data_IF_772489889200
#
_entry.id   IF_772489889200
#
_cell.length_a   1.000
_cell.length_b   1.000
_cell.length_c   1.000
_cell.angle_alpha   90.00
_cell.angle_beta   90.00
_cell.angle_gamma   90.00
#
_symmetry.space_group_name_H-M   'P 1'
#
loop_
_entity.id
_entity.type
_entity.pdbx_description
1 polymer ?
#
# COMPACT_ATOMS: atom_id res chain seq x y z
N UNK A 1 23.09 16.94 -15.54
CA UNK A 1 22.85 18.18 -15.04
C UNK A 1 21.47 17.19 -13.61
N UNK A 2 22.31 17.43 -12.18
CA UNK A 2 21.29 16.51 -11.47
C UNK A 2 19.84 17.14 -10.82
N UNK A 3 19.00 16.73 -10.99
CA UNK A 3 17.69 17.22 -10.66
C UNK A 3 17.51 17.38 -9.37
N UNK A 4 17.65 18.55 -9.06
CA UNK A 4 17.20 18.82 -7.46
C UNK A 4 15.82 18.62 -7.23
N UNK A 5 15.83 17.36 -6.23
CA UNK A 5 14.23 17.05 -5.72
C UNK A 5 13.55 18.21 -4.86
N UNK A 6 12.96 18.74 -5.54
CA UNK A 6 11.82 19.40 -5.27
C UNK A 6 10.60 18.80 -4.12
N UNK A 7 10.65 18.90 -2.99
CA UNK A 7 9.66 18.23 -2.24
C UNK A 7 8.03 18.77 -3.18
N UNK A 8 7.10 18.55 -2.97
CA UNK A 8 5.86 18.49 -3.44
C UNK A 8 5.26 19.70 -2.23
N UNK A 9 4.82 20.96 -2.62
CA UNK A 9 4.32 21.60 -1.47
C UNK A 9 2.97 21.18 -1.51
N UNK A 10 2.24 21.33 -0.47
CA UNK A 10 1.21 20.90 -0.08
C UNK A 10 0.10 22.22 -0.25
N UNK A 11 0.12 22.53 -0.89
CA UNK A 11 -0.37 24.00 -1.39
C UNK A 11 -1.42 23.92 -2.86
N UNK A 12 -2.26 24.88 -2.80
CA UNK A 12 -3.15 24.54 -4.05
C UNK A 12 -1.61 25.13 -5.29
N UNK A 13 -1.33 25.84 -4.67
CA UNK A 13 0.02 25.97 -6.17
C UNK A 13 1.00 24.82 -6.62
N UNK A 14 1.88 24.20 -5.39
CA UNK A 14 1.97 22.97 -5.54
C UNK A 14 1.39 21.90 -5.70
N UNK A 15 0.39 21.39 -5.61
CA UNK A 15 -0.40 20.26 -6.19
C UNK A 15 -0.75 20.52 -7.86
N UNK A 16 -0.70 21.80 -8.31
CA UNK A 16 -1.32 22.54 -9.24
C UNK A 16 -0.79 21.37 -10.50
N UNK A 17 -1.57 20.35 -11.60
CA UNK A 17 -0.62 19.92 -12.28
C UNK A 17 -0.62 18.41 -11.81
N UNK A 18 -0.60 18.04 -10.77
CA UNK A 18 -0.75 16.63 -10.59
C UNK A 18 -1.89 15.90 -10.86
N UNK A 19 -2.02 14.74 -11.91
CA UNK A 19 -3.01 14.04 -12.67
C UNK A 19 -3.43 13.07 -11.88
N UNK A 20 -4.80 12.65 -12.01
CA UNK A 20 -4.94 11.43 -11.56
C UNK A 20 -4.08 10.57 -12.11
N UNK A 21 -3.49 9.31 -10.96
CA UNK A 21 -3.15 7.56 -11.40
C UNK A 21 -3.89 7.30 -12.69
N UNK A 22 -3.14 7.07 -13.52
CA UNK A 22 -3.84 6.09 -14.72
C UNK A 22 -4.24 4.54 -14.29
N UNK A 23 -3.23 4.22 -13.14
CA UNK A 23 -3.87 2.77 -12.17
C UNK A 23 -4.44 2.91 -11.72
N UNK A 24 -4.88 3.61 -11.13
CA UNK A 24 -6.44 4.22 -9.83
C UNK A 24 -7.33 4.73 -11.13
N UNK A 25 -7.44 5.18 -12.06
CA UNK A 25 -8.43 5.49 -12.89
C UNK A 25 -9.19 4.42 -13.79
N UNK A 26 -8.22 3.15 -14.08
CA UNK A 26 -8.30 2.03 -14.39
C UNK A 26 -9.32 1.09 -13.48
N UNK A 27 -8.96 0.97 -12.27
CA UNK A 27 -9.22 0.20 -11.46
C UNK A 27 -10.61 0.57 -10.86
N UNK A 28 -11.05 1.63 -10.87
CA UNK A 28 -12.57 2.89 -11.04
C UNK A 28 -13.50 2.36 -12.05
N UNK A 29 -13.16 2.29 -12.96
CA UNK A 29 -13.48 1.85 -14.08
C UNK A 29 -13.65 0.53 -14.70
N UNK A 30 -13.74 -0.42 -13.88
CA UNK A 30 -13.54 -1.89 -13.53
C UNK A 30 -14.79 -1.94 -12.81
N UNK A 31 -14.69 -1.19 -11.22
CA UNK A 31 -15.51 -1.78 -10.46
C UNK A 31 -16.96 -0.86 -11.10
N UNK A 32 -17.22 0.25 -11.72
CA UNK A 32 -18.16 0.94 -12.48
C UNK A 32 -18.80 -0.32 -13.19
N UNK A 33 -18.17 -1.05 -14.22
CA UNK A 33 -18.15 -2.18 -14.99
C UNK A 33 -19.35 -3.53 -13.81
N UNK A 34 -18.26 -3.68 -12.94
CA UNK A 34 -18.85 -4.88 -12.59
C UNK A 34 -19.99 -4.56 -11.40
N UNK A 35 -20.33 -3.14 -10.93
CA UNK A 35 -21.35 -2.78 -10.42
C UNK A 35 -22.62 -2.62 -11.53
N UNK A 36 -22.08 -2.67 -12.59
CA UNK A 36 -23.30 -2.32 -13.95
C UNK A 36 -23.52 -3.95 -14.35
N UNK A 37 -22.94 -4.97 -13.23
CA UNK A 37 -23.48 -6.33 -13.90
C UNK A 37 -22.69 -6.71 -15.34
N UNK A 38 -21.54 -6.28 -15.53
CA UNK A 38 -20.32 -6.72 -16.49
C UNK A 38 -19.67 -7.75 -16.14
N UNK A 39 -19.36 -8.58 -17.05
CA UNK A 39 -17.92 -9.63 -16.81
C UNK A 39 -17.25 -9.41 -17.22
N UNK A 40 -16.53 -8.37 -16.21
CA UNK A 40 -14.53 -7.92 -16.34
C UNK A 40 -13.67 -8.89 -15.66
N UNK A 41 -12.70 -9.50 -16.28
CA UNK A 41 -11.42 -10.07 -15.69
C UNK A 41 -10.54 -8.91 -15.38
N UNK A 42 -10.22 -8.71 -14.23
CA UNK A 42 -9.17 -7.89 -13.73
C UNK A 42 -7.99 -8.54 -13.43
N UNK A 43 -6.85 -7.91 -14.70
CA UNK A 43 -5.73 -8.81 -14.12
C UNK A 43 -4.58 -7.92 -13.84
N UNK A 44 -5.08 -6.44 -13.69
CA UNK A 44 -3.88 -5.63 -13.01
C UNK A 44 -4.12 -5.01 -11.37
N UNK A 45 -4.12 -6.44 -10.70
CA UNK A 45 -4.04 -6.72 -9.36
C UNK A 45 -3.03 -6.28 -9.01
N UNK A 46 -2.64 -5.14 -7.76
CA UNK A 46 -1.47 -4.74 -7.04
C UNK A 46 -1.22 -5.65 -5.86
N UNK A 47 -2.26 -6.30 -5.29
CA UNK A 47 -2.42 -7.22 -4.12
C UNK A 47 -2.79 -8.10 -4.07
N UNK A 48 -2.08 -9.01 -3.39
CA UNK A 48 -2.27 -10.68 -3.25
C UNK A 48 -3.51 -11.29 -2.80
N UNK A 49 -4.43 -11.38 -4.04
CA UNK A 49 -5.62 -11.86 -4.05
C UNK A 49 -6.37 -13.36 -2.67
N UNK A 50 -4.69 -14.29 -2.08
CA UNK A 50 -4.87 -15.48 -1.17
C UNK A 50 -5.34 -14.11 0.13
N UNK A 51 -6.08 -15.10 1.08
CA UNK A 51 -6.19 -14.97 2.12
C UNK A 51 -5.08 -14.64 2.92
N UNK A 52 -4.75 -13.86 4.12
CA UNK A 52 -3.85 -14.06 4.83
C UNK A 52 -2.78 -14.94 5.47
N UNK A 53 -2.06 -15.59 5.75
CA UNK A 53 -1.49 -16.79 6.14
C UNK A 53 -2.50 -17.15 7.64
N UNK A 54 -2.76 -17.81 8.52
CA UNK A 54 -3.41 -17.87 9.33
C UNK A 54 -1.98 -17.78 10.50
N UNK A 55 -0.62 -18.02 10.45
CA UNK A 55 0.07 -18.07 11.38
C UNK A 55 0.89 -16.32 11.40
N UNK A 56 0.22 -15.88 10.20
CA UNK A 56 0.15 -14.14 9.97
C UNK A 56 -0.99 -13.60 10.85
N UNK A 57 -1.78 -14.14 11.05
CA UNK A 57 -2.88 -13.24 11.24
C UNK A 57 -3.02 -13.75 13.52
N UNK A 58 -2.38 -15.04 13.50
CA UNK A 58 -2.74 -15.66 15.07
C UNK A 58 -1.50 -14.57 15.52
N UNK A 59 -0.19 -14.16 14.70
CA UNK A 59 0.61 -13.44 15.72
C UNK A 59 0.27 -11.83 15.67
N UNK A 60 -0.32 -11.19 15.03
CA UNK A 60 -1.38 -10.19 15.02
C UNK A 60 -2.25 -9.84 15.35
N UNK A 61 -3.08 -11.16 16.35
CA UNK A 61 -4.08 -10.88 16.86
C UNK A 61 -4.02 -11.09 18.13
N UNK A 62 -2.58 -12.18 18.69
CA UNK A 62 -1.60 -11.98 20.09
C UNK A 62 -0.71 -11.14 20.25
N UNK A 63 -0.54 -9.89 19.89
CA UNK A 63 0.02 -8.83 20.10
C UNK A 63 -0.84 -7.22 20.20
N UNK A 64 -1.98 -7.50 19.86
CA UNK A 64 -2.83 -6.07 19.30
C UNK A 64 -2.73 -4.98 20.81
N UNK A 65 -2.54 -5.65 22.02
CA UNK A 65 -2.33 -5.24 23.20
C UNK A 65 -1.16 -3.99 22.80
N UNK A 66 0.02 -4.40 22.54
CA UNK A 66 1.09 -3.80 21.89
C UNK A 66 1.04 -2.38 21.37
N UNK A 67 1.37 -1.11 22.38
CA UNK A 67 0.70 0.17 21.93
C UNK A 67 1.40 1.08 21.99
N UNK A 68 2.93 0.97 22.42
CA UNK A 68 3.60 1.76 22.47
C UNK A 68 4.78 1.77 21.29
N UNK A 69 5.53 3.18 21.36
CA UNK A 69 6.34 3.06 20.51
C UNK A 69 7.63 1.77 20.30
N UNK A 70 7.82 1.98 18.43
CA UNK A 70 8.95 0.76 18.62
C UNK A 70 10.00 1.95 18.15
N UNK A 71 11.24 1.15 18.06
CA UNK A 71 12.07 1.71 17.31
C UNK A 71 12.05 2.64 15.74
N UNK A 72 12.60 3.49 15.49
CA UNK A 72 12.42 4.11 14.01
C UNK A 72 12.84 3.19 13.19
N UNK A 73 13.33 2.51 13.05
CA UNK A 73 14.20 1.21 12.05
C UNK A 73 13.19 0.04 12.24
N UNK A 74 12.25 -0.48 13.06
CA UNK A 74 11.92 -1.93 13.61
C UNK A 74 12.59 -1.91 14.64
N UNK A 75 11.56 -3.13 14.99
CA UNK A 75 12.31 -4.15 16.33
C UNK A 75 13.42 -4.79 16.10
N UNK A 76 14.40 -5.25 16.98
CA UNK A 76 15.69 -5.75 16.80
C UNK A 76 15.45 -6.77 16.34
N UNK A 77 14.33 -7.69 17.00
CA UNK A 77 14.22 -8.77 16.84
C UNK A 77 13.99 -9.38 15.23
N UNK A 78 13.22 -8.66 14.53
CA UNK A 78 12.68 -8.81 12.97
C UNK A 78 13.78 -8.02 12.38
N UNK A 79 14.47 -7.40 12.28
CA UNK A 79 15.80 -6.53 12.24
C UNK A 79 16.15 -7.88 11.99
N UNK A 80 16.95 -8.81 12.32
CA UNK A 80 17.68 -9.71 12.44
C UNK A 80 17.03 -10.94 11.81
N UNK A 81 16.33 -11.09 12.18
CA UNK A 81 14.73 -12.34 11.35
C UNK A 81 15.08 -11.83 10.20
N UNK A 82 15.38 -10.60 9.37
CA UNK A 82 15.25 -10.33 7.84
C UNK A 82 16.68 -10.60 7.20
N UNK A 83 17.71 -10.46 8.01
CA UNK A 83 19.02 -10.39 7.73
C UNK A 83 19.27 -11.82 7.52
N UNK A 84 19.09 -12.81 8.25
CA UNK A 84 18.86 -13.91 8.22
C UNK A 84 18.06 -15.05 7.08
N UNK A 85 17.55 -14.42 6.40
CA UNK A 85 16.86 -14.95 5.10
C UNK A 85 17.09 -14.22 3.41
#
# INVERSE_FOLDING_TARGET
MVERYRPIRFSRAGVRGLKVSATLSINDRVKEMWAAGKNVFHLAFGESRFPVHPKIADALVRNVQKRSYLPAAGIPELRKAIAEH
#
